data_IF_068607370963
#
_entry.id   IF_068607370963
#
_cell.length_a   1.000
_cell.length_b   1.000
_cell.length_c   1.000
_cell.angle_alpha   90.00
_cell.angle_beta   90.00
_cell.angle_gamma   90.00
#
_symmetry.space_group_name_H-M   'P 1'
#
loop_
_entity.id
_entity.type
_entity.pdbx_description
1 polymer ?
#
# COMPACT_ATOMS: atom_id res chain seq x y z
N UNK A 1 -5.81 33.71 12.21
CA UNK A 1 -4.24 33.20 12.94
C UNK A 1 -4.45 32.00 12.85
N UNK A 2 -4.00 30.47 12.35
CA UNK A 2 -4.24 29.85 12.81
C UNK A 2 -2.88 28.86 13.27
N UNK A 3 -3.28 28.23 14.27
CA UNK A 3 -1.91 27.24 15.25
C UNK A 3 -1.40 26.27 13.88
N UNK A 4 -0.06 26.59 13.98
CA UNK A 4 0.46 25.47 13.32
C UNK A 4 0.64 23.93 14.20
N UNK A 5 0.76 22.96 14.03
CA UNK A 5 0.85 21.76 14.69
C UNK A 5 2.00 21.78 15.29
N UNK A 6 1.85 21.80 16.71
CA UNK A 6 2.83 21.32 17.48
C UNK A 6 3.96 20.13 17.00
N UNK A 7 4.90 20.41 16.17
CA UNK A 7 6.23 20.30 16.27
C UNK A 7 7.04 19.60 17.68
N UNK A 8 7.05 18.19 17.25
CA UNK A 8 8.19 17.83 18.37
C UNK A 8 9.49 18.41 18.69
N UNK A 9 9.39 19.13 19.48
CA UNK A 9 10.65 20.05 20.16
C UNK A 9 11.98 19.40 19.53
N UNK A 10 12.53 19.97 18.09
CA UNK A 10 14.14 19.25 18.29
C UNK A 10 14.53 19.34 19.20
N UNK A 11 14.98 17.88 20.19
CA UNK A 11 16.03 18.05 21.08
C UNK A 11 17.18 18.27 20.09
N UNK A 12 18.41 18.56 20.78
CA UNK A 12 19.97 18.33 20.14
C UNK A 12 19.99 17.12 19.75
N UNK A 13 20.55 16.88 18.94
CA UNK A 13 21.21 15.42 18.28
C UNK A 13 22.35 14.96 19.36
N UNK A 14 21.97 13.61 19.50
CA UNK A 14 22.51 12.29 20.51
C UNK A 14 23.64 12.80 19.89
N UNK A 15 24.58 12.67 21.38
CA UNK A 15 26.19 12.37 21.17
C UNK A 15 26.56 11.49 20.68
N UNK A 16 27.63 11.67 20.30
CA UNK A 16 28.53 10.42 19.63
C UNK A 16 28.24 9.40 20.87
N UNK A 17 28.81 8.67 22.07
CA UNK A 17 28.32 8.72 23.20
C UNK A 17 27.03 7.50 22.77
N UNK A 18 25.98 8.25 22.87
CA UNK A 18 24.45 7.17 23.11
C UNK A 18 24.59 6.90 21.72
N UNK A 19 24.91 7.22 20.28
CA UNK A 19 25.54 6.39 19.27
C UNK A 19 26.03 4.78 19.58
N UNK A 20 27.16 5.11 20.07
CA UNK A 20 27.86 4.13 20.67
C UNK A 20 26.81 2.96 21.69
N UNK A 21 26.48 3.47 22.58
CA UNK A 21 25.50 2.83 23.10
C UNK A 21 24.50 2.11 22.51
N UNK A 22 23.73 2.14 21.80
CA UNK A 22 22.72 1.58 20.44
C UNK A 22 23.36 0.55 20.13
N UNK A 23 24.58 1.16 19.19
CA UNK A 23 25.82 0.16 18.68
C UNK A 23 26.20 -1.16 19.50
N UNK A 24 26.04 -1.18 20.94
CA UNK A 24 26.26 -2.09 21.42
C UNK A 24 25.16 -2.90 21.99
N UNK A 25 23.65 -2.49 22.17
CA UNK A 25 22.77 -3.06 22.35
C UNK A 25 22.01 -4.11 21.24
N UNK A 26 22.53 -3.80 20.36
CA UNK A 26 22.38 -4.71 18.87
C UNK A 26 23.41 -5.87 19.02
N UNK A 27 22.18 -6.64 18.09
CA UNK A 27 22.92 -8.41 17.63
C UNK A 27 24.06 -7.79 17.15
N UNK A 28 25.33 -8.87 16.52
CA UNK A 28 26.14 -8.87 15.50
C UNK A 28 25.88 -8.62 14.40
N UNK A 29 24.68 -9.34 13.83
CA UNK A 29 23.92 -8.89 12.72
C UNK A 29 23.30 -8.11 12.41
N UNK A 30 22.79 -7.17 13.41
CA UNK A 30 22.62 -5.73 12.99
C UNK A 30 23.25 -4.60 12.30
N UNK A 31 22.82 -3.91 12.11
CA UNK A 31 24.16 -3.08 10.64
C UNK A 31 23.73 -1.68 11.75
N UNK A 32 24.38 -0.51 12.04
CA UNK A 32 24.30 0.98 12.30
C UNK A 32 24.97 1.55 11.62
N UNK A 33 24.26 2.45 10.40
CA UNK A 33 24.62 3.65 9.49
C UNK A 33 24.41 5.01 9.91
N UNK A 34 25.03 5.81 9.43
CA UNK A 34 25.18 7.04 9.74
C UNK A 34 25.55 8.05 8.52
N UNK A 35 25.29 8.95 8.24
CA UNK A 35 25.77 9.54 7.24
C UNK A 35 27.07 9.82 6.93
N UNK A 36 27.46 9.36 5.51
CA UNK A 36 28.84 9.04 5.41
C UNK A 36 29.36 7.38 5.59
N UNK A 37 28.47 6.90 5.90
CA UNK A 37 28.99 5.40 6.18
C UNK A 37 28.81 4.61 4.69
N UNK A 38 29.11 3.86 4.34
CA UNK A 38 29.19 2.62 3.12
C UNK A 38 27.65 2.02 3.33
N UNK A 39 26.98 2.13 2.54
CA UNK A 39 25.11 1.69 2.21
C UNK A 39 24.32 2.85 3.04
N UNK A 40 24.43 3.96 3.59
CA UNK A 40 23.62 4.75 4.13
C UNK A 40 22.74 5.13 3.01
N UNK A 41 23.45 5.67 2.09
CA UNK A 41 22.29 6.19 1.00
C UNK A 41 21.37 5.18 0.46
N UNK A 42 21.69 4.10 0.15
CA UNK A 42 21.08 3.12 -0.62
C UNK A 42 20.06 2.58 0.52
N UNK A 43 20.19 2.75 2.09
CA UNK A 43 19.29 1.99 3.12
C UNK A 43 18.42 3.68 3.40
N UNK A 44 18.67 4.66 3.42
CA UNK A 44 18.11 5.79 3.34
C UNK A 44 17.13 6.35 2.27
N UNK A 45 17.22 5.80 1.12
CA UNK A 45 16.52 5.95 0.01
C UNK A 45 14.98 5.24 0.19
N UNK A 46 13.73 5.86 0.24
CA UNK A 46 12.50 5.53 -0.02
C UNK A 46 12.23 5.04 -1.28
N UNK A 47 10.84 4.51 -1.59
CA UNK A 47 10.78 3.93 -2.63
C UNK A 47 10.37 5.34 -3.59
N UNK A 48 9.68 5.93 -3.07
CA UNK A 48 9.12 7.77 -3.49
C UNK A 48 9.56 8.64 -3.30
N UNK A 49 10.64 8.71 -4.39
CA UNK A 49 12.38 9.91 -4.44
C UNK A 49 11.48 11.21 -4.12
N UNK A 50 10.42 11.60 -3.85
CA UNK A 50 9.75 13.14 -3.69
C UNK A 50 10.48 12.88 -2.33
N UNK A 51 10.48 12.41 -1.32
CA UNK A 51 10.88 12.10 -0.11
C UNK A 51 12.13 12.00 0.60
N UNK A 52 12.87 11.57 -0.80
CA UNK A 52 14.43 10.88 -0.36
C UNK A 52 15.42 12.64 0.44
N UNK A 53 14.69 13.39 0.22
CA UNK A 53 15.38 14.50 0.57
C UNK A 53 15.29 14.91 2.40
N UNK A 54 14.58 13.65 3.03
CA UNK A 54 14.00 13.31 4.26
C UNK A 54 15.13 12.69 4.89
N UNK A 55 16.59 12.52 5.37
CA UNK A 55 17.58 12.11 5.91
C UNK A 55 17.72 11.85 6.93
N UNK A 56 17.35 10.18 7.66
CA UNK A 56 17.48 9.69 8.90
C UNK A 56 19.15 10.35 9.96
N UNK A 57 19.04 10.63 11.10
CA UNK A 57 20.53 10.84 11.76
C UNK A 57 20.83 9.73 11.55
N UNK A 58 20.12 8.30 11.75
CA UNK A 58 21.16 6.68 11.59
C UNK A 58 19.73 6.10 11.35
N UNK A 59 20.80 5.02 11.01
CA UNK A 59 19.59 3.78 10.40
C UNK A 59 20.14 2.99 10.80
N UNK A 60 19.33 1.99 11.82
CA UNK A 60 19.53 0.21 12.58
C UNK A 60 19.05 -0.71 10.90
N UNK A 61 19.59 -1.16 11.14
CA UNK A 61 19.24 -2.44 9.73
C UNK A 61 19.28 -3.27 10.61
N UNK A 62 17.86 -3.50 11.31
CA UNK A 62 17.60 -4.97 12.56
C UNK A 62 17.27 -6.32 11.91
N UNK A 63 18.23 -7.00 12.26
CA UNK A 63 18.47 -8.76 11.80
C UNK A 63 17.33 -9.60 12.64
N UNK A 64 16.76 -8.93 14.22
CA UNK A 64 16.10 -9.61 15.05
C UNK A 64 15.10 -8.51 15.78
N UNK A 65 14.01 -9.61 16.09
CA UNK A 65 13.12 -8.63 17.40
C UNK A 65 13.82 -7.65 18.49
N UNK A 66 14.79 -8.52 18.88
CA UNK A 66 15.46 -7.93 19.75
C UNK A 66 16.36 -6.94 19.73
N UNK A 67 17.09 -6.53 18.05
CA UNK A 67 17.74 -5.34 17.37
C UNK A 67 16.62 -3.99 17.87
N UNK A 68 15.03 -4.54 17.28
CA UNK A 68 13.67 -3.76 17.16
C UNK A 68 13.58 -3.20 18.87
N UNK A 69 13.51 -4.12 19.54
CA UNK A 69 13.39 -3.54 20.77
C UNK A 69 14.53 -2.81 21.62
N UNK A 70 15.79 -2.76 21.57
CA UNK A 70 17.14 -2.33 21.95
C UNK A 70 16.88 -0.42 20.86
N UNK A 71 16.30 -0.44 19.59
CA UNK A 71 16.13 0.38 18.99
C UNK A 71 15.00 1.71 19.60
N UNK A 72 13.38 0.87 19.94
CA UNK A 72 12.46 1.84 20.80
C UNK A 72 13.20 2.10 21.29
N UNK A 73 13.58 1.33 22.50
CA UNK A 73 14.12 1.92 23.68
C UNK A 73 15.15 2.62 23.86
N UNK A 74 16.39 2.74 23.26
CA UNK A 74 17.33 3.81 22.71
C UNK A 74 16.16 4.96 22.55
N UNK A 75 15.60 5.25 21.03
CA UNK A 75 15.11 6.08 21.00
C UNK A 75 13.97 6.92 22.02
N UNK A 76 13.17 5.84 22.63
CA UNK A 76 12.38 6.79 23.46
C UNK A 76 13.05 7.31 25.04
N UNK A 77 14.06 6.40 25.15
CA UNK A 77 14.93 7.16 26.31
C UNK A 77 15.67 8.23 26.17
N UNK A 78 16.15 9.04 24.89
CA UNK A 78 16.66 10.01 24.19
C UNK A 78 16.15 10.94 23.38
N UNK A 79 14.23 10.53 23.55
CA UNK A 79 13.58 11.68 22.93
C UNK A 79 14.03 11.66 21.17
N UNK A 80 14.28 10.74 20.46
CA UNK A 80 14.56 10.72 18.99
C UNK A 80 13.54 10.01 18.65
N UNK A 81 12.73 10.79 17.33
CA UNK A 81 11.77 10.85 16.31
C UNK A 81 12.23 9.26 16.20
N UNK A 82 11.35 8.76 15.34
CA UNK A 82 11.79 7.22 14.68
C UNK A 82 10.60 7.04 13.78
N UNK A 83 10.97 6.54 12.81
CA UNK A 83 10.35 5.66 11.70
C UNK A 83 10.55 3.93 11.35
N UNK A 84 9.55 3.21 11.49
CA UNK A 84 9.69 1.65 10.86
C UNK A 84 9.75 1.78 9.90
N UNK A 85 10.56 1.19 8.82
CA UNK A 85 10.77 1.17 7.47
C UNK A 85 10.88 -0.43 7.26
N UNK A 86 10.05 -1.31 6.34
CA UNK A 86 9.86 -2.36 5.65
C UNK A 86 10.33 -2.56 3.93
N UNK A 87 9.45 -2.36 3.01
CA UNK A 87 9.99 -2.11 1.91
C UNK A 87 10.41 -0.47 1.49
N UNK A 88 9.36 0.18 1.83
CA UNK A 88 10.22 1.89 2.20
C UNK A 88 8.88 2.10 1.10
N UNK A 89 7.56 1.63 0.64
CA UNK A 89 6.78 2.01 -0.24
C UNK A 89 5.55 2.81 0.07
N UNK A 90 5.91 3.35 0.97
CA UNK A 90 5.01 4.58 1.43
C UNK A 90 4.60 5.65 0.50
N UNK A 91 3.24 6.22 0.51
CA UNK A 91 3.06 6.98 -0.74
C UNK A 91 3.28 8.35 -0.77
N UNK A 92 3.31 8.52 1.26
CA UNK A 92 3.32 9.65 1.28
C UNK A 92 4.95 10.01 2.61
N UNK A 93 5.65 8.88 2.14
CA UNK A 93 6.86 9.33 3.13
C UNK A 93 6.84 9.10 4.27
N UNK A 94 5.60 8.40 5.36
CA UNK A 94 5.69 8.05 6.14
C UNK A 94 6.47 6.91 6.90
N UNK A 95 7.10 6.41 6.45
CA UNK A 95 8.43 5.39 6.63
C UNK A 95 9.65 6.52 6.43
N UNK A 96 9.89 7.74 6.39
CA UNK A 96 10.97 8.33 6.37
C UNK A 96 11.19 9.15 7.54
N UNK A 97 12.40 9.44 8.07
CA UNK A 97 12.29 10.40 9.61
C UNK A 97 13.51 11.00 9.48
N UNK A 98 13.67 12.25 9.80
CA UNK A 98 15.10 13.04 10.14
C UNK A 98 15.82 12.26 11.36
N UNK A 99 15.06 11.35 12.46
CA UNK A 99 15.78 10.78 13.66
C UNK A 99 16.15 9.44 13.20
N UNK A 100 15.88 8.72 14.09
CA UNK A 100 16.10 6.72 14.04
C UNK A 100 15.50 6.59 12.71
N UNK A 101 15.78 5.95 12.05
CA UNK A 101 15.25 4.52 10.60
C UNK A 101 15.30 3.27 11.41
N UNK A 102 14.21 2.60 11.59
CA UNK A 102 14.06 1.48 12.04
C UNK A 102 14.13 0.04 10.65
N UNK A 103 14.97 0.18 9.97
CA UNK A 103 15.12 -1.32 8.94
C UNK A 103 14.59 -2.10 9.51
N UNK A 104 13.82 -3.05 8.32
CA UNK A 104 13.10 -4.49 9.15
C UNK A 104 13.90 -5.41 7.45
N UNK A 105 14.42 -4.94 6.62
CA UNK A 105 15.07 -5.24 5.46
C UNK A 105 15.78 -6.28 5.51
N UNK A 106 16.18 -6.86 6.96
CA UNK A 106 17.00 -7.92 7.06
C UNK A 106 15.96 -9.19 8.00
N UNK A 107 14.90 -9.06 8.02
CA UNK A 107 14.50 -9.41 8.78
C UNK A 107 13.31 -10.42 7.57
N UNK A 108 13.83 -11.08 6.59
CA UNK A 108 13.27 -11.34 5.59
C UNK A 108 13.04 -12.32 5.56
N UNK A 109 13.66 -13.47 6.38
CA UNK A 109 13.05 -14.91 6.44
C UNK A 109 11.36 -15.51 5.98
N UNK A 110 11.26 -16.17 5.50
CA UNK A 110 10.02 -17.31 5.14
C UNK A 110 10.27 -18.68 5.09
N UNK A 111 9.16 -19.06 5.78
CA UNK A 111 8.77 -20.44 6.92
C UNK A 111 7.57 -21.00 6.69
N UNK A 112 7.21 -22.27 6.70
CA UNK A 112 5.89 -22.72 6.63
C UNK A 112 5.75 -24.00 7.57
N UNK A 113 5.03 -24.01 7.81
CA UNK A 113 4.89 -24.86 9.35
C UNK A 113 3.07 -25.37 9.10
N UNK A 114 3.14 -26.46 8.70
CA UNK A 114 1.65 -26.83 8.64
C UNK A 114 1.12 -25.88 7.31
N UNK A 115 -0.02 -25.52 7.56
CA UNK A 115 -1.22 -24.36 6.88
C UNK A 115 -0.54 -23.15 7.01
N UNK A 116 0.54 -22.76 7.55
CA UNK A 116 0.95 -21.42 8.09
C UNK A 116 1.94 -21.36 7.69
N UNK A 117 1.81 -19.92 6.44
CA UNK A 117 3.09 -18.86 6.54
C UNK A 117 3.44 -18.12 7.14
N UNK A 118 5.00 -18.20 7.87
CA UNK A 118 5.73 -17.67 9.09
C UNK A 118 6.69 -16.63 8.09
N UNK A 119 6.46 -15.12 7.73
CA UNK A 119 7.02 -14.00 7.09
C UNK A 119 7.70 -13.09 8.59
N UNK A 120 9.10 -12.71 8.52
CA UNK A 120 9.72 -11.62 8.61
C UNK A 120 9.23 -10.28 8.49
N UNK A 121 9.17 -9.36 9.19
CA UNK A 121 8.29 -7.61 8.53
C UNK A 121 8.99 -7.62 7.63
N UNK A 122 10.47 -7.71 6.84
CA UNK A 122 11.02 -6.90 5.97
C UNK A 122 10.69 -7.83 4.38
N UNK A 123 10.24 -8.98 4.18
CA UNK A 123 10.43 -9.33 2.91
C UNK A 123 9.74 -8.57 1.91
N UNK A 124 10.68 -8.31 0.62
CA UNK A 124 10.09 -7.57 -0.58
C UNK A 124 9.46 -6.26 -0.26
N UNK A 125 8.41 -6.36 -1.00
CA UNK A 125 7.79 -4.47 -0.86
C UNK A 125 7.45 -4.31 0.06
N UNK A 126 7.39 -5.18 1.22
CA UNK A 126 7.45 -4.66 2.56
C UNK A 126 5.96 -5.79 3.25
N UNK A 127 5.92 -6.65 3.29
CA UNK A 127 4.65 -7.71 3.53
C UNK A 127 4.13 -6.95 5.04
N UNK A 128 4.65 -6.16 6.22
CA UNK A 128 4.45 -5.22 6.86
C UNK A 128 3.31 -3.83 6.64
N UNK A 129 3.82 -3.41 5.90
CA UNK A 129 3.27 -2.14 5.04
C UNK A 129 1.90 -2.47 4.51
N UNK A 130 1.89 -3.62 3.44
CA UNK A 130 1.03 -4.14 3.09
C UNK A 130 -0.21 -4.41 3.48
N UNK A 131 -0.26 -5.58 4.38
CA UNK A 131 -0.93 -6.16 5.19
C UNK A 131 -1.42 -5.68 6.31
N UNK A 132 -0.63 -4.55 6.81
CA UNK A 132 -1.37 -3.99 8.12
C UNK A 132 -2.54 -2.98 7.71
N UNK A 133 -2.54 -2.69 6.22
CA UNK A 133 -3.77 -1.88 6.05
C UNK A 133 -4.46 -2.59 4.85
N UNK A 134 -4.81 -3.59 4.88
CA UNK A 134 -5.47 -4.42 4.06
C UNK A 134 -4.53 -5.22 3.09
N UNK A 135 -4.36 -4.83 1.76
CA UNK A 135 -3.13 -5.48 1.09
C UNK A 135 -4.01 -6.12 -0.28
N UNK A 136 -3.80 -5.52 -1.34
CA UNK A 136 -4.58 -5.87 -2.49
C UNK A 136 -4.08 -6.31 -3.31
N UNK A 137 -4.36 -7.61 -3.93
CA UNK A 137 -3.52 -8.50 -4.45
C UNK A 137 -4.36 -8.99 -5.99
N UNK A 138 -3.76 -10.03 -6.53
CA UNK A 138 -4.98 -10.37 -7.61
C UNK A 138 -5.44 -11.84 -7.25
N UNK A 139 -5.81 -11.99 -6.49
CA UNK A 139 -6.12 -13.15 -5.53
C UNK A 139 -7.24 -12.51 -3.95
N UNK A 140 -7.40 -10.99 -3.78
CA UNK A 140 -8.40 -10.69 -2.95
C UNK A 140 -9.74 -11.30 -2.89
N UNK A 141 -10.51 -11.21 -4.34
CA UNK A 141 -11.92 -11.55 -4.29
C UNK A 141 -12.27 -13.41 -4.47
N UNK A 142 -11.11 -14.29 -4.61
CA UNK A 142 -11.20 -15.66 -3.48
C UNK A 142 -11.21 -15.93 -2.74
N UNK A 143 -9.84 -14.90 -1.80
CA UNK A 143 -9.06 -15.37 -0.38
C UNK A 143 -9.71 -14.63 0.50
N UNK A 144 -9.82 -13.31 0.14
CA UNK A 144 -9.79 -12.02 1.29
C UNK A 144 -8.41 -10.97 0.75
N UNK A 145 -9.05 -10.07 1.72
CA UNK A 145 -7.45 -9.24 1.59
C UNK A 145 -6.35 -9.72 2.65
N UNK A 146 -5.31 -9.65 2.30
CA UNK A 146 -3.86 -10.06 2.52
C UNK A 146 -4.12 -9.74 4.54
N UNK A 147 -4.91 -8.90 4.99
CA UNK A 147 -4.90 -8.44 6.34
C UNK A 147 -5.97 -9.92 6.66
N UNK A 148 -6.90 -10.61 5.82
CA UNK A 148 -8.00 -11.71 6.02
C UNK A 148 -7.85 -12.30 6.58
N UNK A 149 -6.05 -12.96 5.99
CA UNK A 149 -5.55 -13.90 6.47
C UNK A 149 -4.51 -14.04 7.48
N UNK A 150 -4.51 -12.86 8.15
CA UNK A 150 -3.59 -12.54 9.18
C UNK A 150 -3.39 -13.68 10.26
N UNK A 151 -3.09 -14.67 11.04
CA UNK A 151 -3.52 -15.14 12.34
C UNK A 151 -2.91 -15.18 13.33
N UNK A 152 -1.37 -14.41 13.38
CA UNK A 152 -0.93 -13.91 14.10
C UNK A 152 0.13 -12.49 14.09
N UNK A 153 0.72 -11.66 14.96
CA UNK A 153 1.72 -10.86 14.33
C UNK A 153 2.34 -10.71 15.76
N UNK A 154 3.63 -10.61 15.40
CA UNK A 154 4.16 -10.10 16.91
C UNK A 154 4.88 -8.52 17.00
N UNK A 155 4.57 -7.74 17.73
CA UNK A 155 4.83 -6.14 17.71
C UNK A 155 5.93 -5.84 18.78
N UNK A 156 6.52 -4.69 18.42
CA UNK A 156 7.22 -4.28 19.60
C UNK A 156 6.80 -3.48 19.87
N UNK A 157 6.49 -2.98 21.20
CA UNK A 157 5.65 -1.71 21.41
C UNK A 157 6.18 -0.94 21.87
N UNK A 158 6.25 0.71 22.21
CA UNK A 158 6.93 1.95 22.88
C UNK A 158 7.58 1.93 24.16
N UNK A 159 7.41 0.62 25.03
CA UNK A 159 8.52 0.44 26.31
C UNK A 159 8.85 -0.56 25.77
N UNK A 160 9.22 -1.00 24.68
CA UNK A 160 9.81 -2.16 23.41
C UNK A 160 10.08 -3.34 24.18
N UNK A 161 8.70 -3.47 24.60
CA UNK A 161 8.23 -5.03 25.28
C UNK A 161 7.78 -5.71 23.56
N UNK A 162 7.85 -6.92 23.55
CA UNK A 162 7.44 -7.78 22.64
C UNK A 162 6.26 -8.64 22.96
N UNK A 163 5.17 -8.42 22.66
CA UNK A 163 4.08 -8.86 22.65
C UNK A 163 3.43 -9.81 21.37
N UNK A 164 2.37 -10.75 21.34
CA UNK A 164 2.07 -11.91 20.18
C UNK A 164 0.63 -10.74 20.47
N UNK A 165 0.32 -10.75 18.77
CA UNK A 165 -1.56 -10.62 19.00
C UNK A 165 -1.94 -11.50 17.83
N UNK A 166 -2.88 -12.26 18.42
CA UNK A 166 -3.83 -13.28 18.15
C UNK A 166 -5.24 -13.01 18.64
N UNK A 167 -6.09 -14.13 17.83
CA UNK A 167 -7.76 -13.30 18.18
C UNK A 167 -7.47 -14.04 20.18
N UNK A 168 -6.78 -14.86 20.78
CA UNK A 168 -6.46 -15.10 21.85
C UNK A 168 -6.03 -14.41 22.74
N UNK A 169 -4.80 -13.94 22.40
CA UNK A 169 -4.23 -13.11 23.11
C UNK A 169 -4.20 -11.37 22.65
N UNK A 170 -4.39 -10.54 22.83
CA UNK A 170 -4.01 -8.96 22.84
C UNK A 170 -4.94 -9.17 21.66
N UNK A 171 -5.69 -9.37 21.57
CA UNK A 171 -7.57 -9.63 20.48
C UNK A 171 -7.58 -8.54 20.20
N UNK A 172 -7.49 -6.98 20.63
CA UNK A 172 -7.87 -6.04 19.88
C UNK A 172 -6.79 -5.01 19.01
N UNK A 173 -5.70 -4.99 19.78
CA UNK A 173 -4.37 -5.11 18.75
C UNK A 173 -4.24 -5.95 17.48
N UNK A 174 -4.52 -7.14 17.53
CA UNK A 174 -4.70 -8.34 16.48
C UNK A 174 -5.50 -7.58 15.41
N UNK A 175 -7.06 -7.17 16.11
CA UNK A 175 -8.01 -6.57 15.20
C UNK A 175 -7.58 -5.30 14.85
N UNK A 176 -6.47 -4.54 14.99
CA UNK A 176 -6.16 -3.44 15.20
C UNK A 176 -4.98 -3.16 13.30
N UNK A 177 -4.24 -4.30 13.95
CA UNK A 177 -3.12 -4.68 12.35
C UNK A 177 -4.21 -5.54 11.67
N UNK A 178 -5.03 -5.68 11.17
CA UNK A 178 -5.81 -5.76 9.91
C UNK A 178 -6.38 -4.67 9.42
N UNK A 179 -5.72 -3.61 9.45
CA UNK A 179 -6.58 -2.38 7.79
C UNK A 179 -6.24 -1.00 9.11
N UNK A 180 -5.52 -1.60 10.19
CA UNK A 180 -5.61 0.25 11.26
C UNK A 180 -3.96 0.42 10.70
N UNK A 181 -3.13 0.08 9.58
CA UNK A 181 -1.70 0.37 9.43
C UNK A 181 -0.89 0.43 9.97
N UNK A 182 0.44 0.53 9.15
CA UNK A 182 1.60 0.35 10.39
C UNK A 182 2.11 1.08 10.61
N UNK A 183 2.85 1.03 11.81
CA UNK A 183 3.96 2.39 12.39
C UNK A 183 2.98 3.14 13.36
N UNK A 184 1.21 2.43 13.80
CA UNK A 184 0.70 3.40 14.61
C UNK A 184 0.88 2.75 16.10
N UNK A 185 0.53 1.14 16.11
CA UNK A 185 0.41 0.59 17.23
C UNK A 185 2.06 0.00 18.32
N UNK A 186 2.95 0.10 17.27
CA UNK A 186 4.05 -0.51 17.31
C UNK A 186 5.07 -0.60 16.53
N UNK A 187 5.75 -1.25 16.03
CA UNK A 187 6.55 -2.46 15.02
C UNK A 187 6.56 -3.56 14.97
N UNK A 188 6.00 -4.03 14.11
CA UNK A 188 5.40 -5.38 13.83
C UNK A 188 6.64 -6.36 13.35
N UNK A 189 7.31 -7.17 13.75
CA UNK A 189 8.38 -7.71 13.39
C UNK A 189 8.38 -9.52 12.51
N UNK A 190 7.43 -9.86 12.87
CA UNK A 190 7.07 -11.07 12.12
C UNK A 190 5.45 -11.70 11.89
N UNK A 191 4.86 -12.30 11.07
CA UNK A 191 3.70 -12.57 10.51
C UNK A 191 3.39 -14.03 10.31
N UNK A 192 2.61 -14.53 11.05
CA UNK A 192 1.54 -15.85 10.56
C UNK A 192 0.63 -15.63 9.92
N UNK A 193 0.45 -16.42 8.57
CA UNK A 193 -0.37 -16.01 7.72
C UNK A 193 -1.46 -17.26 7.61
N UNK A 194 -2.68 -17.48 7.81
CA UNK A 194 -3.32 -18.93 7.08
C UNK A 194 -3.00 -19.27 5.89
N UNK A 195 -2.73 -20.05 4.79
CA UNK A 195 -1.88 -20.37 3.86
C UNK A 195 -3.54 -21.16 3.31
N UNK A 196 -3.56 -20.94 2.38
CA UNK A 196 -4.49 -21.90 0.94
C UNK A 196 -3.79 -22.24 0.40
N UNK A 197 -3.87 -23.77 0.32
CA UNK A 197 -3.48 -24.56 -0.58
C UNK A 197 -4.00 -24.82 -1.87
N UNK A 198 -3.37 -24.43 -3.22
CA UNK A 198 -3.48 -24.37 -4.42
C UNK A 198 -3.39 -25.66 -5.05
N UNK A 199 -2.81 -26.27 -4.78
CA UNK A 199 -2.20 -27.95 -5.77
C UNK A 199 -2.10 -27.39 -7.09
N UNK A 200 -2.64 -28.34 -7.87
CA UNK A 200 -2.62 -28.14 -9.30
C UNK A 200 -3.49 -27.41 -9.97
N UNK A 201 -4.18 -26.12 -9.86
CA UNK A 201 -4.97 -25.48 -10.21
C UNK A 201 -4.23 -24.55 -11.13
N UNK A 202 -5.09 -24.50 -11.87
CA UNK A 202 -4.73 -23.80 -12.83
C UNK A 202 -5.45 -22.00 -13.00
N UNK A 203 -4.47 -21.14 -13.84
CA UNK A 203 -5.36 -19.60 -13.82
C UNK A 203 -5.50 -19.46 -15.17
N UNK A 204 -6.29 -18.77 -15.93
CA UNK A 204 -5.86 -18.07 -17.12
C UNK A 204 -5.73 -16.47 -16.67
N UNK A 205 -4.54 -16.25 -17.33
CA UNK A 205 -3.88 -14.67 -17.03
C UNK A 205 -4.32 -13.75 -18.44
N UNK A 206 -4.42 -12.75 -18.50
CA UNK A 206 -4.89 -11.58 -19.33
C UNK A 206 -4.41 -10.52 -19.14
N UNK A 207 -3.66 -10.08 -20.12
CA UNK A 207 -2.66 -8.53 -20.59
C UNK A 207 -3.27 -7.81 -21.81
N UNK A 208 -4.44 -7.29 -21.55
CA UNK A 208 -5.19 -6.64 -22.81
C UNK A 208 -4.64 -5.05 -22.67
N UNK A 209 -4.09 -4.41 -24.20
CA UNK A 209 -4.38 -3.02 -24.44
C UNK A 209 -5.41 -2.23 -25.57
N UNK A 210 -5.76 -1.06 -24.79
CA UNK A 210 -7.05 -0.94 -25.66
C UNK A 210 -6.76 0.87 -25.90
N UNK A 211 -7.07 1.41 -27.51
CA UNK A 211 -7.47 3.14 -27.40
C UNK A 211 -7.79 3.27 -25.99
N UNK A 212 -8.02 4.43 -25.85
CA UNK A 212 -8.77 5.49 -24.30
C UNK A 212 -9.98 5.24 -24.91
N UNK A 213 -10.42 5.47 -25.99
CA UNK A 213 -11.67 5.29 -26.29
C UNK A 213 -12.69 4.20 -26.20
N UNK A 214 -12.49 3.12 -25.87
CA UNK A 214 -13.00 1.93 -25.51
C UNK A 214 -13.41 1.71 -24.00
N UNK A 215 -12.71 2.74 -22.99
CA UNK A 215 -12.65 2.61 -21.69
C UNK A 215 -13.75 2.82 -21.18
N UNK A 216 -15.45 3.41 -21.29
CA UNK A 216 -16.61 3.17 -21.03
C UNK A 216 -17.22 1.88 -21.47
N UNK A 217 -16.75 1.38 -22.26
CA UNK A 217 -17.25 0.20 -22.70
C UNK A 217 -16.75 -1.01 -22.06
N UNK A 218 -15.40 -1.14 -21.77
CA UNK A 218 -14.41 -1.74 -20.99
C UNK A 218 -14.79 -1.91 -19.77
N UNK A 219 -15.03 -0.83 -18.73
CA UNK A 219 -15.42 -0.50 -17.61
C UNK A 219 -16.62 -1.49 -17.78
N UNK A 220 -17.44 -1.09 -18.14
CA UNK A 220 -18.88 -1.76 -18.58
C UNK A 220 -18.97 -3.00 -18.05
N UNK A 221 -18.43 -3.75 -19.42
CA UNK A 221 -18.26 -5.22 -19.59
C UNK A 221 -18.02 -5.92 -18.66
N UNK A 222 -15.94 -5.37 -17.67
CA UNK A 222 -15.89 -5.95 -16.98
C UNK A 222 -16.66 -6.00 -15.79
N UNK A 223 -17.35 -4.71 -15.15
CA UNK A 223 -18.50 -4.56 -13.85
C UNK A 223 -19.32 -5.61 -14.72
N UNK A 224 -20.05 -5.86 -15.44
CA UNK A 224 -20.52 -7.52 -15.25
C UNK A 224 -20.35 -8.24 -15.14
N UNK A 225 -18.95 -8.59 -15.45
CA UNK A 225 -18.16 -10.03 -15.39
C UNK A 225 -18.08 -9.96 -13.30
N UNK A 226 -17.45 -8.97 -13.05
CA UNK A 226 -17.71 -8.98 -11.48
C UNK A 226 -18.49 -9.18 -10.99
N UNK A 227 -19.94 -8.09 -11.62
CA UNK A 227 -21.17 -8.68 -10.72
C UNK A 227 -21.74 -10.07 -11.18
N UNK A 228 -21.11 -10.84 -11.55
CA UNK A 228 -21.69 -12.14 -12.09
C UNK A 228 -20.63 -13.60 -11.28
N UNK A 229 -19.58 -12.77 -10.81
CA UNK A 229 -18.80 -14.01 -10.17
C UNK A 229 -18.22 -13.75 -8.60
N UNK A 230 -19.39 -14.83 -8.55
CA UNK A 230 -19.95 -14.59 -6.59
C UNK A 230 -18.82 -15.63 -6.04
N UNK A 231 -18.35 -16.43 -6.82
CA UNK A 231 -17.05 -17.43 -6.57
C UNK A 231 -15.70 -16.67 -6.54
N UNK A 232 -15.57 -15.51 -7.00
CA UNK A 232 -14.15 -14.51 -6.69
C UNK A 232 -13.38 -14.83 -7.63
N UNK A 233 -13.79 -16.48 -8.29
CA UNK A 233 -12.58 -16.78 -9.32
C UNK A 233 -11.84 -15.64 -10.76
N UNK A 234 -12.37 -14.81 -10.71
CA UNK A 234 -11.90 -13.13 -11.49
C UNK A 234 -11.30 -11.99 -10.64
N UNK A 235 -10.44 -11.48 -10.88
CA UNK A 235 -10.00 -10.77 -10.67
C UNK A 235 -8.97 -9.77 -11.29
N UNK A 236 -8.90 -8.84 -11.30
CA UNK A 236 -8.56 -7.62 -12.22
C UNK A 236 -8.09 -6.37 -12.08
N UNK A 237 -7.37 -5.76 -12.60
CA UNK A 237 -6.96 -4.40 -12.60
C UNK A 237 -7.31 -3.58 -13.76
N UNK A 238 -7.98 -2.18 -14.10
CA UNK A 238 -8.05 -1.56 -15.10
C UNK A 238 -7.23 0.08 -15.18
N UNK A 239 -6.56 -0.34 -16.23
CA UNK A 239 -5.49 1.34 -15.84
C UNK A 239 -5.38 2.25 -16.96
N UNK A 240 -5.95 3.51 -16.83
CA UNK A 240 -5.76 4.53 -17.86
C UNK A 240 -4.79 5.45 -17.41
N UNK A 241 -4.19 5.28 -18.54
CA UNK A 241 -2.83 6.03 -18.70
C UNK A 241 -2.41 6.79 -19.79
N UNK A 242 -1.97 8.43 -19.79
CA UNK A 242 -1.25 9.07 -20.58
C UNK A 242 0.25 9.40 -20.11
N UNK A 243 1.29 8.87 -20.94
CA UNK A 243 2.60 9.35 -20.32
C UNK A 243 3.39 10.03 -21.38
N UNK A 244 4.21 10.82 -21.15
CA UNK A 244 4.88 11.73 -21.82
C UNK A 244 6.06 10.58 -23.21
N UNK A 245 5.80 10.03 -23.10
CA UNK A 245 6.93 8.53 -23.76
C UNK A 245 6.48 9.01 -25.61
N UNK A 246 5.56 9.65 -25.95
CA UNK A 246 4.96 9.89 -27.26
C UNK A 246 3.83 9.14 -28.16
N UNK A 247 3.72 8.02 -27.10
CA UNK A 247 2.29 6.83 -26.93
C UNK A 247 1.01 8.15 -26.89
N UNK A 248 -0.07 6.82 -27.67
CA UNK A 248 -1.28 7.57 -27.55
C UNK A 248 -1.73 7.20 -26.10
N UNK A 249 -2.80 7.90 -24.88
CA UNK A 249 -3.49 7.62 -24.15
C UNK A 249 -3.90 6.03 -24.31
N UNK A 250 -3.78 5.36 -23.31
CA UNK A 250 -4.38 3.94 -23.37
C UNK A 250 -5.41 3.62 -21.99
N UNK A 251 -6.45 2.17 -22.27
CA UNK A 251 -6.35 2.18 -21.22
C UNK A 251 -5.91 -0.04 -21.33
N UNK A 252 -5.64 -0.24 -20.15
CA UNK A 252 -5.19 -1.66 -20.33
C UNK A 252 -5.86 -2.26 -19.21
N UNK A 253 -6.10 -3.77 -19.46
CA UNK A 253 -6.91 -4.69 -18.47
C UNK A 253 -5.43 -6.09 -18.18
N UNK A 254 -5.54 -6.38 -17.15
CA UNK A 254 -4.91 -6.81 -16.43
C UNK A 254 -5.05 -7.71 -15.60
N UNK A 255 -5.00 -9.42 -15.50
CA UNK A 255 -5.73 -10.14 -14.24
C UNK A 255 -5.70 -11.30 -14.53
N UNK A 256 -6.54 -12.04 -14.01
CA UNK A 256 -6.76 -13.42 -13.84
C UNK A 256 -8.06 -14.15 -13.68
N UNK A 257 -8.35 -15.18 -14.63
CA UNK A 257 -9.39 -16.03 -14.41
C UNK A 257 -8.90 -17.23 -13.54
N UNK A 258 -9.17 -17.73 -12.33
CA UNK A 258 -8.58 -18.99 -11.55
C UNK A 258 -9.70 -20.24 -12.20
N UNK A 259 -9.70 -20.45 -13.61
CA UNK A 259 -10.54 -20.88 -14.85
C UNK A 259 -9.52 -21.62 -16.01
N UNK A 260 -9.93 -22.38 -16.99
CA UNK A 260 -9.35 -22.46 -18.15
C UNK A 260 -9.52 -21.13 -18.95
N UNK A 261 -8.67 -21.05 -20.49
CA UNK A 261 -8.61 -20.06 -21.13
C UNK A 261 -10.20 -20.51 -21.92
N UNK A 262 -10.76 -21.05 -22.11
CA UNK A 262 -12.20 -22.00 -22.88
C UNK A 262 -13.12 -20.61 -22.20
N UNK A 263 -12.75 -20.43 -20.90
CA UNK A 263 -13.80 -20.06 -20.11
C UNK A 263 -13.83 -19.06 -20.08
N UNK A 264 -12.36 -18.34 -19.86
CA UNK A 264 -12.13 -16.93 -19.95
C UNK A 264 -12.58 -16.17 -21.27
N UNK A 265 -12.27 -16.91 -22.18
CA UNK A 265 -13.11 -16.22 -23.53
C UNK A 265 -13.98 -16.41 -23.98
N UNK A 266 -14.97 -16.74 -23.02
CA UNK A 266 -16.38 -17.00 -23.29
C UNK A 266 -17.04 -15.72 -22.22
N UNK A 267 -16.73 -15.60 -21.49
CA UNK A 267 -16.98 -14.01 -20.41
C UNK A 267 -16.26 -12.97 -21.18
N UNK A 268 -15.18 -13.11 -21.68
CA UNK A 268 -14.69 -11.76 -22.44
C UNK A 268 -14.69 -11.62 -23.54
N UNK A 269 -16.00 -12.29 -24.24
CA UNK A 269 -16.63 -11.89 -25.82
C UNK A 269 -16.71 -10.47 -25.71
N UNK A 270 -17.75 -10.33 -24.45
CA UNK A 270 -17.82 -8.18 -24.55
C UNK A 270 -16.43 -7.39 -24.66
N UNK A 271 -15.58 -8.24 -24.25
CA UNK A 271 -14.53 -7.27 -24.00
C UNK A 271 -13.74 -7.48 -25.46
N UNK A 272 -13.51 -8.54 -25.62
CA UNK A 272 -12.90 -8.84 -27.03
C UNK A 272 -13.45 -8.16 -28.20
N UNK A 273 -14.86 -7.34 -28.06
CA UNK A 273 -15.31 -7.19 -29.32
C UNK A 273 -14.66 -5.55 -29.37
N UNK A 274 -14.65 -5.02 -28.23
CA UNK A 274 -13.83 -3.73 -28.18
C UNK A 274 -12.69 -3.83 -29.03
N UNK A 275 -12.20 -4.71 -29.35
CA UNK A 275 -10.77 -4.97 -30.70
C UNK A 275 -9.51 -4.36 -29.79
N UNK A 276 -8.87 -5.35 -28.58
CA UNK A 276 -7.65 -4.71 -28.34
C UNK A 276 -6.64 -4.39 -28.76
N UNK A 277 -6.33 -3.66 -29.06
CA UNK A 277 -4.54 -3.12 -29.96
C UNK A 277 -3.91 -4.12 -29.19
N UNK A 278 -3.46 -5.00 -28.55
CA UNK A 278 -2.82 -6.01 -27.90
C UNK A 278 -3.47 -6.78 -26.56
N UNK A 279 -3.20 -8.30 -27.62
CA UNK A 279 -3.83 -9.04 -26.20
C UNK A 279 -3.47 -9.97 -26.11
N UNK A 280 -2.85 -10.17 -24.48
CA UNK A 280 -2.05 -11.71 -24.31
C UNK A 280 -3.20 -11.83 -23.10
N UNK A 281 -3.17 -13.26 -23.62
CA UNK A 281 -4.14 -14.54 -22.78
C UNK A 281 -3.90 -15.85 -22.63
N UNK A 282 -3.69 -16.36 -21.64
CA UNK A 282 -2.57 -17.52 -21.68
C UNK A 282 -2.93 -18.56 -20.62
N UNK A 283 -3.94 -19.37 -20.43
CA UNK A 283 -3.49 -20.66 -19.32
C UNK A 283 -2.30 -21.13 -19.05
N UNK A 284 -1.95 -20.88 -17.47
CA UNK A 284 -1.12 -21.35 -16.79
C UNK A 284 -1.38 -22.28 -15.63
N UNK A 285 -0.30 -22.99 -14.86
CA UNK A 285 -0.42 -23.29 -13.61
C UNK A 285 -0.18 -22.10 -12.54
N UNK A 286 -1.22 -22.13 -11.33
CA UNK A 286 -1.70 -21.32 -10.70
C UNK A 286 0.24 -20.14 -10.48
N UNK A 287 0.86 -20.74 -9.90
CA UNK A 287 2.11 -20.52 -9.39
C UNK A 287 2.65 -19.66 -10.65
N UNK A 288 2.54 -20.20 -11.86
CA UNK A 288 3.64 -19.26 -12.99
C UNK A 288 2.54 -18.81 -13.52
N UNK A 289 1.33 -18.22 -13.48
CA UNK A 289 0.30 -17.12 -13.57
C UNK A 289 0.57 -16.31 -12.50
N UNK A 290 1.08 -16.36 -11.14
CA UNK A 290 1.48 -15.49 -10.55
C UNK A 290 2.31 -15.02 -10.58
N UNK A 291 3.43 -15.41 -10.85
CA UNK A 291 4.92 -15.20 -11.51
C UNK A 291 4.53 -13.74 -12.58
N UNK A 292 3.97 -14.08 -13.14
CA UNK A 292 3.37 -13.14 -14.64
C UNK A 292 2.76 -11.97 -14.36
N UNK A 293 1.72 -12.50 -13.23
CA UNK A 293 1.32 -10.91 -12.73
C UNK A 293 1.98 -10.17 -11.52
N UNK A 294 3.13 -10.82 -11.02
CA UNK A 294 3.55 -9.93 -10.05
C UNK A 294 4.36 -8.95 -10.78
N UNK A 295 4.32 -7.53 -10.53
CA UNK A 295 4.98 -6.59 -10.69
C UNK A 295 6.61 -6.76 -10.63
N UNK A 296 7.55 -6.31 -11.66
CA UNK A 296 8.43 -6.20 -11.38
C UNK A 296 8.90 -4.87 -10.82
N UNK A 297 9.33 -4.65 -9.73
CA UNK A 297 9.81 -3.31 -9.43
C UNK A 297 10.58 -2.10 -10.53
N UNK A 298 9.86 -1.23 -10.65
CA UNK A 298 10.21 -0.54 -11.26
C UNK A 298 11.52 0.02 -10.85
N UNK A 299 11.75 1.09 -11.49
CA UNK A 299 13.35 2.11 -10.87
C UNK A 299 12.50 3.09 -9.94
N UNK A 300 12.94 3.40 -8.75
CA UNK A 300 12.00 4.18 -7.67
C UNK A 300 12.09 5.93 -8.39
N UNK A 301 10.90 6.42 -8.27
CA UNK A 301 10.55 7.70 -8.85
C UNK A 301 9.79 8.82 -8.19
N UNK A 302 9.79 9.63 -8.52
CA UNK A 302 8.69 10.64 -8.31
C UNK A 302 7.21 10.81 -8.71
N UNK A 303 6.40 10.54 -7.65
CA UNK A 303 4.92 10.22 -7.56
C UNK A 303 3.99 10.99 -5.87
N UNK A 304 2.97 11.23 -6.56
CA UNK A 304 2.16 11.48 -5.96
C UNK A 304 0.66 10.62 -6.12
N UNK A 305 0.07 10.23 -5.15
CA UNK A 305 -1.63 9.18 -5.33
C UNK A 305 -2.39 9.95 -4.54
N UNK A 306 -3.44 9.62 -4.64
CA UNK A 306 -4.93 10.25 -3.97
C UNK A 306 -5.76 8.62 -4.55
N UNK A 307 -6.53 8.42 -3.62
CA UNK A 307 -7.69 6.88 -4.10
C UNK A 307 -9.02 7.63 -3.20
N UNK A 308 -9.93 6.70 -3.59
CA UNK A 308 -11.09 6.58 -3.70
C UNK A 308 -11.69 5.35 -3.85
N UNK A 309 -12.51 4.70 -2.37
CA UNK A 309 -13.19 3.88 -2.20
C UNK A 309 -14.86 3.69 -2.49
N UNK A 310 -15.33 3.15 -3.50
CA UNK A 310 -16.83 3.69 -3.93
C UNK A 310 -17.33 2.57 -3.62
N UNK A 311 -18.37 2.42 -3.08
CA UNK A 311 -19.56 1.07 -2.68
C UNK A 311 -20.51 1.18 -3.96
N UNK A 312 -19.94 1.82 -5.12
CA UNK A 312 -21.11 1.66 -6.00
C UNK A 312 -20.26 1.24 -7.39
N UNK A 313 -21.14 1.03 -8.48
CA UNK A 313 -20.69 0.85 -9.84
C UNK A 313 -20.49 2.42 -10.37
N UNK A 314 -18.86 2.20 -11.56
CA UNK A 314 -19.11 3.62 -11.94
C UNK A 314 -20.07 3.86 -13.09
N UNK A 315 -20.62 4.53 -13.32
CA UNK A 315 -21.21 4.97 -14.17
C UNK A 315 -20.64 5.30 -15.75
N UNK A 316 -21.31 5.21 -16.50
CA UNK A 316 -21.00 5.53 -17.92
C UNK A 316 -20.59 6.54 -18.32
N UNK A 317 -20.96 8.08 -17.39
CA UNK A 317 -20.43 9.41 -17.32
C UNK A 317 -19.49 9.60 -16.48
N UNK A 318 -19.23 8.55 -15.12
CA UNK A 318 -17.92 8.50 -14.60
C UNK A 318 -16.63 8.30 -15.01
N UNK A 319 -17.03 6.84 -16.18
CA UNK A 319 -15.81 6.33 -16.83
C UNK A 319 -15.36 7.46 -17.76
N UNK A 320 -16.44 8.40 -18.28
CA UNK A 320 -16.23 9.31 -19.54
C UNK A 320 -15.38 10.12 -19.25
N UNK A 321 -16.07 10.75 -17.57
CA UNK A 321 -15.06 11.27 -16.77
C UNK A 321 -13.67 11.88 -16.87
N UNK A 322 -12.66 10.01 -16.60
CA UNK A 322 -11.83 9.49 -16.33
C UNK A 322 -10.88 10.02 -17.94
N UNK A 323 -11.67 9.35 -18.75
CA UNK A 323 -11.16 9.17 -20.26
C UNK A 323 -11.00 10.54 -20.89
N UNK A 324 -11.79 11.28 -20.47
CA UNK A 324 -11.78 12.97 -20.82
C UNK A 324 -9.98 13.25 -20.03
N UNK A 325 -10.91 13.57 -18.63
CA UNK A 325 -9.18 13.46 -18.01
C UNK A 325 -7.47 13.20 -18.53
N UNK A 326 -7.99 12.33 -18.57
CA UNK A 326 -6.73 11.26 -18.92
C UNK A 326 -5.97 11.60 -20.43
N UNK A 327 -7.15 11.41 -21.26
CA UNK A 327 -7.10 12.04 -22.50
C UNK A 327 -6.38 13.56 -22.57
N UNK A 328 -6.89 14.63 -21.68
CA UNK A 328 -5.89 15.69 -22.01
C UNK A 328 -4.93 16.21 -20.68
N UNK A 329 -4.71 14.82 -20.47
CA UNK A 329 -3.57 14.95 -19.42
C UNK A 329 -2.37 15.14 -20.10
N UNK A 330 -1.47 16.38 -19.79
CA UNK A 330 -0.20 17.13 -20.60
C UNK A 330 0.54 16.35 -19.35
N UNK A 331 1.50 15.51 -19.95
CA UNK A 331 2.81 15.14 -18.94
C UNK A 331 3.87 15.88 -18.65
N UNK A 332 3.97 16.71 -19.78
CA UNK A 332 5.33 18.06 -19.92
C UNK A 332 6.08 17.47 -20.05
N UNK A 333 6.80 16.47 -19.55
CA UNK A 333 8.09 15.62 -20.44
C UNK A 333 7.76 14.27 -20.67
N UNK A 334 9.07 13.80 -21.19
CA UNK A 334 9.47 12.43 -21.19
C UNK A 334 9.42 11.51 -19.80
N UNK A 335 9.01 10.96 -19.90
CA UNK A 335 9.10 9.62 -18.56
C UNK A 335 7.80 10.55 -17.75
N UNK A 336 7.23 11.35 -17.44
CA UNK A 336 6.08 11.92 -16.75
C UNK A 336 4.73 11.06 -17.05
N UNK A 337 3.78 10.93 -16.13
CA UNK A 337 2.29 10.68 -16.33
C UNK A 337 1.56 10.59 -15.52
N UNK A 338 0.28 10.51 -15.84
CA UNK A 338 -1.13 10.96 -15.30
C UNK A 338 -1.55 9.35 -15.64
N UNK A 339 -2.23 8.93 -14.43
CA UNK A 339 -3.27 7.59 -14.58
C UNK A 339 -3.99 7.45 -13.37
N UNK A 340 -4.90 6.47 -13.69
CA UNK A 340 -5.96 6.16 -12.73
C UNK A 340 -5.88 4.48 -13.02
N UNK A 341 -6.14 4.01 -11.82
CA UNK A 341 -5.79 2.05 -11.82
C UNK A 341 -7.54 2.26 -10.73
N UNK A 342 -8.33 0.97 -11.19
CA UNK A 342 -9.37 0.78 -10.62
C UNK A 342 -8.48 -0.83 -10.19
N UNK A 343 -8.61 -1.17 -9.21
CA UNK A 343 -8.37 -2.43 -8.42
C UNK A 343 -9.42 -2.88 -7.86
N UNK A 344 -9.97 -4.27 -8.37
CA UNK A 344 -11.28 -5.22 -8.73
C UNK A 344 -11.70 -5.16 -6.51
N UNK A 345 -12.70 -5.12 -6.33
CA UNK A 345 -13.13 -5.47 -5.02
C UNK A 345 -14.24 -6.48 -4.90
N UNK A 346 -14.64 -6.97 -3.61
CA UNK A 346 -15.68 -7.71 -3.46
C UNK A 346 -15.62 -9.38 -3.40
N UNK A 347 -16.30 -10.01 -3.60
CA UNK A 347 -16.23 -11.66 -3.63
C UNK A 347 -15.90 -11.83 -1.81
N UNK A 348 -14.58 -12.71 -1.79
CA UNK A 348 -13.97 -13.05 -0.43
C UNK A 348 -13.87 -11.52 0.27
N UNK A 349 -13.47 -10.93 -0.60
CA UNK A 349 -12.98 -9.65 0.02
C UNK A 349 -13.76 -8.37 1.11
N UNK A 350 -14.98 -8.86 0.51
CA UNK A 350 -16.46 -7.90 1.04
C UNK A 350 -16.83 -8.99 1.53
N UNK A 351 -16.60 -10.42 2.35
CA UNK A 351 -17.71 -11.38 3.22
C UNK A 351 -17.17 -10.64 4.55
N UNK A 352 -16.25 -10.43 5.01
CA UNK A 352 -16.29 -9.71 6.64
C UNK A 352 -17.06 -8.74 6.87
N UNK A 353 -17.67 -8.27 8.06
CA UNK A 353 -18.51 -7.27 7.93
C UNK A 353 -17.57 -5.97 8.55
N UNK A 354 -17.65 -4.94 7.96
CA UNK A 354 -16.94 -3.06 8.18
C UNK A 354 -16.04 -3.22 9.71
N UNK A 355 -16.65 -4.10 10.88
CA UNK A 355 -15.99 -3.92 12.32
C UNK A 355 -14.98 -5.26 12.87
N UNK A 356 -15.47 -6.45 11.45
CA UNK A 356 -14.77 -7.63 12.00
C UNK A 356 -12.91 -7.36 11.91
N UNK A 357 -12.53 -6.32 11.29
CA UNK A 357 -11.06 -6.03 10.88
C UNK A 357 -11.32 -4.41 11.45
N UNK A 358 -9.95 -4.02 11.26
CA UNK A 358 -9.90 -1.94 10.94
C UNK A 358 -9.78 -2.00 9.75
N UNK A 359 -10.37 -2.62 8.84
CA UNK A 359 -10.08 -2.50 7.09
C UNK A 359 -11.68 -2.21 7.27
N UNK A 360 -12.48 -0.78 6.94
CA UNK A 360 -13.51 -0.53 6.75
C UNK A 360 -14.65 -1.06 5.48
N UNK A 361 -13.76 -1.00 4.56
CA UNK A 361 -14.56 -0.48 2.94
C UNK A 361 -14.76 -2.31 2.29
N UNK A 362 -15.80 -2.98 3.05
CA UNK A 362 -15.75 -4.40 3.02
C UNK A 362 -16.92 -3.94 1.46
N UNK A 363 -17.84 -3.34 1.65
CA UNK A 363 -19.11 -2.89 0.44
C UNK A 363 -18.17 -2.69 -0.73
N UNK A 364 -16.83 -2.32 -0.85
CA UNK A 364 -16.43 -1.52 -2.16
C UNK A 364 -16.48 -2.17 -3.37
N UNK A 365 -16.82 -1.81 -4.28
CA UNK A 365 -16.73 -2.02 -6.07
C UNK A 365 -15.07 -1.99 -6.20
N UNK A 366 -14.64 -0.83 -5.96
CA UNK A 366 -13.54 -0.86 -6.40
C UNK A 366 -12.39 -0.17 -5.65
N UNK A 367 -11.08 -0.41 -5.42
CA UNK A 367 -10.32 0.71 -5.15
C UNK A 367 -9.66 1.22 -6.45
N UNK A 368 -9.62 3.18 -6.49
CA UNK A 368 -9.30 3.80 -7.28
C UNK A 368 -7.93 4.49 -6.58
N UNK A 369 -6.67 4.41 -7.46
CA UNK A 369 -5.70 4.69 -7.71
C UNK A 369 -5.45 6.25 -8.35
N UNK A 370 -5.40 7.21 -8.09
CA UNK A 370 -5.30 8.80 -9.20
C UNK A 370 -3.69 9.15 -8.87
N UNK A 371 -3.03 8.78 -9.67
CA UNK A 371 -1.30 9.19 -9.85
C UNK A 371 -1.22 10.04 -10.67
N UNK A 372 0.14 10.39 -10.24
CA UNK A 372 0.61 10.78 -11.50
C UNK A 372 2.53 10.54 -11.08
N UNK A 373 3.02 10.28 -11.87
CA UNK A 373 5.00 9.88 -11.90
C UNK A 373 5.36 11.42 -12.63
N UNK A 374 6.37 11.35 -11.74
CA UNK A 374 7.32 12.95 -12.77
C UNK A 374 9.03 12.23 -12.37
N UNK A 375 9.57 12.95 -13.42
CA UNK A 375 11.13 12.69 -13.50
C UNK A 375 11.87 13.64 -12.40
N UNK A 376 13.26 13.25 -11.83
CA UNK A 376 13.79 14.28 -10.83
C UNK A 376 14.05 15.54 -11.84
N UNK A 377 14.30 15.87 -13.13
CA UNK A 377 14.69 16.64 -13.25
C UNK A 377 13.18 17.84 -14.08
N UNK A 378 12.09 17.10 -13.75
CA UNK A 378 11.25 18.09 -14.19
C UNK A 378 10.66 19.29 -13.29
N UNK A 379 10.58 20.16 -14.35
CA UNK A 379 10.42 21.97 -13.60
C UNK A 379 9.79 21.74 -12.56
N UNK A 380 10.03 22.46 -11.21
CA UNK A 380 8.84 22.43 -10.44
C UNK A 380 7.53 23.10 -11.10
N UNK A 381 7.19 23.92 -11.55
CA UNK A 381 6.10 24.20 -12.71
C UNK A 381 5.21 23.11 -12.81
N UNK A 382 5.96 22.46 -13.66
CA UNK A 382 5.46 21.02 -14.40
C UNK A 382 5.12 20.27 -13.12
N UNK A 383 5.89 20.12 -12.09
CA UNK A 383 4.95 19.08 -10.75
C UNK A 383 3.97 19.87 -10.44
N UNK A 384 3.64 21.07 -9.76
CA UNK A 384 2.60 22.02 -9.75
C UNK A 384 1.08 21.81 -10.81
N UNK A 385 1.21 21.30 -11.92
CA UNK A 385 0.30 21.26 -12.83
C UNK A 385 0.16 19.93 -12.70
N UNK A 386 0.94 18.79 -12.89
CA UNK A 386 0.98 17.40 -12.49
C UNK A 386 -0.15 17.37 -11.39
N UNK A 387 0.17 17.91 -9.78
CA UNK A 387 -0.34 17.72 -8.85
C UNK A 387 -2.04 18.12 -8.88
N UNK A 388 -2.00 19.35 -9.27
CA UNK A 388 -3.47 20.01 -9.68
C UNK A 388 -3.97 19.30 -10.08
N UNK A 389 -3.50 18.66 -11.61
CA UNK A 389 -4.82 17.98 -12.66
C UNK A 389 -5.13 16.79 -11.59
N UNK A 390 -4.45 16.19 -10.76
CA UNK A 390 -4.66 14.71 -9.93
C UNK A 390 -5.56 15.34 -8.95
N UNK A 391 -5.70 16.96 -8.53
CA UNK A 391 -6.36 16.73 -7.52
C UNK A 391 -7.66 17.09 -7.77
N UNK A 392 -8.02 17.99 -9.58
CA UNK A 392 -9.02 18.24 -9.73
C UNK A 392 -9.64 17.08 -10.39
N UNK A 393 -9.43 15.54 -10.70
CA UNK A 393 -9.55 14.41 -11.13
C UNK A 393 -10.20 14.06 -9.93
N UNK A 394 -9.27 14.03 -8.65
CA UNK A 394 -10.07 13.17 -7.48
C UNK A 394 -11.16 13.73 -6.95
N UNK A 395 -11.36 14.84 -6.99
CA UNK A 395 -12.68 16.00 -6.61
C UNK A 395 -13.94 15.62 -7.86
N UNK A 396 -13.74 15.56 -9.27
CA UNK A 396 -14.63 14.90 -10.11
C UNK A 396 -14.88 13.85 -9.43
N UNK A 397 -14.26 13.06 -9.60
CA UNK A 397 -14.40 11.18 -9.21
C UNK A 397 -14.99 11.76 -7.90
N UNK A 398 -14.65 11.83 -6.94
CA UNK A 398 -15.51 12.11 -5.20
C UNK A 398 -16.66 12.34 -5.28
N UNK A 399 -17.14 13.60 -6.51
CA UNK A 399 -18.42 14.36 -6.39
C UNK A 399 -19.18 13.13 -7.16
N UNK A 400 -18.84 12.56 -7.96
CA UNK A 400 -19.30 11.29 -9.26
C UNK A 400 -19.58 10.10 -8.83
N UNK A 401 -18.83 9.52 -7.84
CA UNK A 401 -18.78 8.39 -6.71
C UNK A 401 -19.71 8.42 -5.34
N UNK A 402 -20.16 9.70 -5.15
CA UNK A 402 -20.42 10.51 -3.81
C UNK A 402 -19.90 9.73 -2.28
N UNK A 403 -18.49 9.68 -2.84
CA UNK A 403 -17.38 9.18 -1.91
C UNK A 403 -16.73 9.73 -1.62
N UNK A 404 -16.05 9.67 -0.26
CA UNK A 404 -14.84 10.52 0.33
C UNK A 404 -13.72 9.28 0.99
N UNK A 405 -14.69 8.13 0.75
CA UNK A 405 -13.90 6.78 1.54
C UNK A 405 -12.35 6.66 0.70
N UNK A 406 -11.12 6.51 1.22
CA UNK A 406 -10.17 6.51 0.83
C UNK A 406 -9.08 5.15 1.48
N UNK A 407 -8.33 4.88 0.63
CA UNK A 407 -7.25 3.28 1.14
C UNK A 407 -6.13 3.78 1.93
N UNK A 408 -5.78 3.03 3.25
CA UNK A 408 -5.04 3.61 4.31
C UNK A 408 -3.55 3.30 3.64
N UNK A 409 -3.50 2.57 2.14
CA UNK A 409 -1.95 2.13 1.95
C UNK A 409 -1.73 3.12 0.46
N UNK A 410 -2.65 3.96 0.06
CA UNK A 410 -2.62 4.88 -1.14
C UNK A 410 -2.81 6.04 0.03
N UNK A 411 -1.67 6.78 0.78
CA UNK A 411 -1.77 7.69 1.23
C UNK A 411 -1.40 9.39 0.87
N UNK A 412 -2.45 9.81 1.13
CA UNK A 412 -2.72 11.47 0.82
C UNK A 412 -2.21 12.38 1.50
N UNK A 413 -1.19 12.85 1.57
CA UNK A 413 -1.04 14.45 2.32
C UNK A 413 -1.95 15.28 2.62
N UNK A 414 -2.71 15.28 1.64
CA UNK A 414 -3.82 16.81 1.28
C UNK A 414 -5.29 16.03 1.51
N UNK A 415 -5.42 15.05 1.91
CA UNK A 415 -6.61 14.34 2.53
C UNK A 415 -6.60 15.04 3.96
N UNK A 416 -7.66 15.70 4.56
CA UNK A 416 -7.74 16.36 5.71
C UNK A 416 -8.50 16.16 6.81
N UNK A 417 -9.62 15.01 6.20
CA UNK A 417 -10.61 14.42 7.34
C UNK A 417 -10.20 12.67 6.92
N UNK A 418 -8.68 12.59 6.99
CA UNK A 418 -8.40 11.32 6.17
C UNK A 418 -8.80 10.18 7.63
N UNK A 419 -8.72 10.39 9.14
CA UNK A 419 -9.50 9.32 10.08
C UNK A 419 -10.87 8.89 9.47
N UNK A 420 -11.35 9.81 9.22
CA UNK A 420 -13.42 9.02 8.61
C UNK A 420 -13.29 8.55 7.09
N UNK A 421 -12.33 9.07 6.33
CA UNK A 421 -11.47 8.32 5.03
C UNK A 421 -11.23 7.44 5.24
N UNK A 422 -10.43 7.15 5.56
CA UNK A 422 -9.57 5.66 6.40
C UNK A 422 -10.72 4.72 6.54
N UNK A 423 -11.09 4.99 8.04
CA UNK A 423 -11.63 3.96 9.10
C UNK A 423 -12.84 3.88 8.78
N UNK A 424 -13.73 5.48 8.55
CA UNK A 424 -15.30 5.28 9.23
C UNK A 424 -14.88 4.87 10.62
N UNK A 425 -16.32 4.34 10.98
CA UNK A 425 -16.60 4.20 12.23
C UNK A 425 -15.31 3.32 13.19
N UNK A 426 -14.88 2.82 12.50
CA UNK A 426 -13.51 2.14 13.15
C UNK A 426 -12.15 3.16 13.73
N UNK A 427 -12.57 4.36 12.89
CA UNK A 427 -11.72 5.27 14.01
C UNK A 427 -11.38 5.06 15.76
N UNK A 428 -12.54 5.00 16.29
CA UNK A 428 -12.93 5.32 17.31
C UNK A 428 -12.29 4.54 18.46
N UNK A 429 -12.68 3.03 17.89
CA UNK A 429 -11.81 1.92 18.00
C UNK A 429 -10.67 1.50 18.33
N UNK A 430 -9.71 2.31 16.80
CA UNK A 430 -8.42 2.39 16.49
C UNK A 430 -7.66 3.46 17.91
N UNK A 431 -8.27 3.91 17.97
CA UNK A 431 -7.86 5.58 19.09
C UNK A 431 -7.86 4.74 20.64
N UNK A 432 -8.63 3.84 20.87
CA UNK A 432 -8.50 3.04 22.20
C UNK A 432 -7.43 2.39 21.81
N UNK A 433 -7.18 1.51 20.90
CA UNK A 433 -6.66 0.33 20.74
C UNK A 433 -4.82 1.27 20.98
N UNK A 434 -5.03 2.36 20.14
CA UNK A 434 -3.88 3.67 20.35
C UNK A 434 -3.21 3.82 21.85
N UNK A 435 -4.11 4.88 22.23
CA UNK A 435 -3.89 4.85 23.64
C UNK A 435 -3.63 3.63 24.38
N UNK A 436 -4.35 2.55 24.53
CA UNK A 436 -3.35 1.39 25.22
C UNK A 436 -1.96 0.83 24.62
N UNK A 437 -1.30 0.66 23.87
CA UNK A 437 -0.43 -0.10 23.29
C UNK A 437 0.98 1.49 23.31
N UNK A 438 0.44 2.84 22.87
CA UNK A 438 1.60 3.56 22.53
C UNK A 438 1.02 4.59 23.34
N UNK A 439 0.73 5.16 24.38
CA UNK A 439 0.38 5.57 25.60
C UNK A 439 1.17 7.17 25.55
N UNK A 440 2.48 6.89 25.10
CA UNK A 440 3.32 7.95 24.94
C UNK A 440 3.04 8.88 23.43
N UNK A 441 2.84 7.74 22.49
CA UNK A 441 2.09 8.70 21.15
C UNK A 441 4.08 8.65 20.52
N UNK A 442 4.97 7.47 20.67
CA UNK A 442 6.32 7.60 20.41
C UNK A 442 6.13 7.11 18.73
N UNK A 443 5.17 6.61 18.60
CA UNK A 443 4.69 5.91 17.20
C UNK A 443 3.80 7.12 16.68
N UNK A 444 4.86 8.24 15.55
CA UNK A 444 3.91 9.40 15.27
C UNK A 444 4.48 9.63 13.91
N UNK A 445 3.45 10.38 13.12
CA UNK A 445 3.65 10.72 11.74
C UNK A 445 2.22 11.25 11.67
N UNK A 446 1.80 12.24 10.47
CA UNK A 446 1.23 13.61 10.06
C UNK A 446 -0.03 12.37 9.97
N UNK A 447 -0.08 11.22 9.73
CA UNK A 447 -1.79 10.86 9.41
C UNK A 447 -1.58 9.46 10.22
N UNK A 448 -1.20 9.98 11.71
CA UNK A 448 -0.96 8.73 12.04
C UNK A 448 -2.37 8.65 13.29
N UNK A 449 -2.81 7.54 13.61
CA UNK A 449 -3.90 7.43 14.80
C UNK A 449 -3.72 7.71 16.15
N UNK A 450 -4.29 8.95 16.51
CA UNK A 450 -4.53 9.89 17.59
C UNK A 450 -3.68 11.08 17.47
N UNK A 451 -3.52 11.41 16.03
CA UNK A 451 -2.52 12.99 15.64
C UNK A 451 -3.72 14.11 15.36
#
# INVERSE_FOLDING_TARGET
MARRPGGVAGGSPPEAGAWRQLRRSLSPAAGLYRPGSAGFGLLAAPDNLRYAHVLPASIVACATAGDVQAAVRWAAAHGVPLAPRSGGHNYAGYSTTRGLLISLRRMNGVGVRGTRLLLGGGATMGIAGLALGGGLGFNDRKWGLTCDRLAETRVVLADGSLVRAADDENADLYWACRGGAGGNFGINTGFIFDATEVGDRIATVFDLSFGLEAGVGLVAAVQEILAGDDAGDFDVRIGFKNAGDGQAPSVTLLGQLLADETTLRRIFAPVLELRPARAFIEQRRFWAAQDYLLETPGAPDDYASKSLVPDRWLSPGTVESVVERVRDWQPGAPGNAGYVTLFAMGGAGGLPEPGETAYPHRGATFVIDIGTHWKPDTPQDGVRQQLARTRALHRTLSRDLETRAAYVNFPDPDLRDWQSACYGDNYARLLEVKRRYDPSGLFHYAQAIGT
#
